data_IF_242763575870
#
_entry.id   IF_242763575870
#
_cell.length_a   1.000
_cell.length_b   1.000
_cell.length_c   1.000
_cell.angle_alpha   90.00
_cell.angle_beta   90.00
_cell.angle_gamma   90.00
#
_symmetry.space_group_name_H-M   'P 1'
#
loop_
_entity.id
_entity.type
_entity.pdbx_description
1 polymer ?
#
# COMPACT_ATOMS: atom_id res chain seq x y z
N UNK A 1 -9.01 9.55 -3.00
CA UNK A 1 -7.80 8.71 -3.37
C UNK A 1 -6.45 9.20 -3.50
N UNK A 2 -6.02 10.49 -3.89
CA UNK A 2 -5.43 11.13 -3.89
C UNK A 2 -4.09 11.09 -2.58
N UNK A 3 -4.66 11.37 -1.79
CA UNK A 3 -3.83 11.18 -0.36
C UNK A 3 -3.15 10.12 -0.17
N UNK A 4 -3.91 8.58 -0.53
CA UNK A 4 -3.59 8.05 -0.68
C UNK A 4 -2.19 7.29 -1.68
N UNK A 5 -2.34 7.60 -2.99
CA UNK A 5 -1.60 7.73 -3.84
C UNK A 5 -0.23 8.32 -3.27
N UNK A 6 -0.42 9.53 -2.59
CA UNK A 6 1.17 10.40 -2.52
C UNK A 6 1.54 9.77 -1.34
N UNK A 7 0.88 9.34 -0.31
CA UNK A 7 1.38 7.94 0.73
C UNK A 7 2.35 7.11 0.21
N UNK A 8 1.64 6.20 -1.24
CA UNK A 8 2.32 5.30 -1.54
C UNK A 8 3.44 5.72 -2.37
N UNK A 9 3.44 6.61 -3.08
CA UNK A 9 4.62 7.10 -3.83
C UNK A 9 5.52 7.96 -2.82
N UNK A 10 5.28 8.43 -2.03
CA UNK A 10 6.55 8.92 -0.66
C UNK A 10 7.53 7.50 -0.31
N UNK A 11 6.65 6.86 0.18
CA UNK A 11 7.39 5.31 0.76
C UNK A 11 7.82 4.42 -0.16
N UNK A 12 6.84 4.70 -1.71
CA UNK A 12 8.26 4.21 -2.25
C UNK A 12 9.58 4.94 -2.89
N UNK A 13 9.47 6.41 -2.26
CA UNK A 13 10.83 6.90 -2.55
C UNK A 13 11.50 6.19 -1.20
N UNK A 14 11.17 6.33 -0.30
CA UNK A 14 11.94 6.31 1.10
C UNK A 14 12.75 4.87 0.84
N UNK A 15 11.77 3.65 0.70
CA UNK A 15 12.53 2.11 0.40
C UNK A 15 13.24 2.15 -1.03
N UNK A 16 13.68 3.36 -2.01
CA UNK A 16 14.23 3.16 -3.12
C UNK A 16 15.60 3.91 -2.60
N UNK A 17 15.36 5.09 -1.99
CA UNK A 17 16.37 5.52 -1.30
C UNK A 17 17.44 4.75 -0.47
N UNK A 18 16.86 4.36 0.14
CA UNK A 18 17.38 3.22 1.95
C UNK A 18 18.12 1.96 1.02
N UNK A 19 17.43 1.32 -0.49
CA UNK A 19 18.04 0.43 -0.62
C UNK A 19 19.14 1.00 -1.27
N UNK A 20 19.24 1.97 -2.16
CA UNK A 20 20.49 2.60 -2.83
C UNK A 20 21.59 3.12 -2.12
N UNK A 21 21.05 3.77 -0.88
CA UNK A 21 22.09 4.30 0.95
C UNK A 21 22.69 2.70 0.83
N UNK A 22 21.51 1.55 1.15
CA UNK A 22 22.46 0.67 1.90
C UNK A 22 22.97 -0.61 1.43
N UNK A 23 22.99 -0.51 -0.11
CA UNK A 23 23.00 -1.55 -1.10
C UNK A 23 22.29 -2.71 -0.66
N UNK A 24 21.10 -2.76 -0.15
CA UNK A 24 20.96 -4.29 0.82
C UNK A 24 18.90 -3.87 0.78
N UNK A 25 18.67 -4.57 -0.19
CA UNK A 25 17.50 -4.72 0.24
C UNK A 25 16.66 -5.60 1.07
N UNK A 26 17.61 -5.90 1.72
CA UNK A 26 17.88 -7.17 3.41
C UNK A 26 17.95 -6.23 4.29
N UNK A 27 18.17 -4.55 4.22
CA UNK A 27 18.38 -3.86 5.33
C UNK A 27 17.12 -3.88 5.62
N UNK A 28 17.10 -3.53 7.07
CA UNK A 28 16.03 -3.46 8.29
C UNK A 28 14.90 -2.65 7.85
N UNK A 29 15.16 -1.69 7.50
CA UNK A 29 14.30 -0.05 7.10
C UNK A 29 13.60 -0.88 6.05
N UNK A 30 14.89 -0.98 5.03
CA UNK A 30 13.52 -1.53 3.47
C UNK A 30 12.48 -2.77 4.00
N UNK A 31 13.11 -3.49 4.71
CA UNK A 31 12.00 -4.80 5.41
C UNK A 31 10.74 -3.82 5.66
N UNK A 32 10.75 -3.09 7.22
CA UNK A 32 9.91 -2.44 7.43
C UNK A 32 9.11 -1.47 6.12
N UNK A 33 9.12 -0.60 5.66
CA UNK A 33 8.71 0.20 4.55
C UNK A 33 8.15 -0.62 3.44
N UNK A 34 8.60 -2.38 2.85
CA UNK A 34 7.88 -3.31 2.32
C UNK A 34 6.53 -3.64 3.09
N UNK A 35 6.79 -3.67 4.44
CA UNK A 35 5.68 -4.44 5.05
C UNK A 35 4.79 -3.46 5.54
N UNK A 36 5.15 -2.56 5.58
CA UNK A 36 4.05 -0.87 5.92
C UNK A 36 3.20 -0.81 3.92
N UNK A 37 4.24 -0.73 2.97
CA UNK A 37 3.32 -0.71 1.73
C UNK A 37 2.24 -2.39 1.85
N UNK A 38 2.93 -3.11 2.60
CA UNK A 38 2.09 -4.87 2.24
C UNK A 38 0.75 -4.13 3.01
N UNK A 39 0.72 -3.90 3.85
CA UNK A 39 -0.77 -3.25 4.86
C UNK A 39 -1.44 -2.39 3.86
N UNK A 40 -0.57 -1.21 3.67
CA UNK A 40 -2.03 -0.52 2.80
C UNK A 40 -2.18 -0.95 1.60
N UNK A 41 -1.55 -2.02 0.92
CA UNK A 41 -1.99 -2.65 -0.16
C UNK A 41 -3.42 -3.65 0.27
N UNK A 42 -3.62 -4.64 1.24
CA UNK A 42 -4.14 -5.05 2.24
C UNK A 42 -5.68 -4.40 2.80
N UNK A 43 -5.06 -3.05 3.10
CA UNK A 43 -6.67 -2.10 3.50
C UNK A 43 -7.18 -1.67 2.12
N UNK A 44 -6.76 -0.87 1.13
CA UNK A 44 -7.17 -0.43 -0.29
C UNK A 44 -7.76 -2.22 -0.67
N UNK A 45 -7.26 -3.19 -0.59
CA UNK A 45 -8.06 -4.16 -1.39
C UNK A 45 -9.54 -4.50 -0.53
N UNK A 46 -9.20 -4.41 0.82
CA UNK A 46 -10.52 -4.55 1.77
C UNK A 46 -11.38 -3.89 1.49
N UNK A 47 -11.20 -2.83 1.67
CA UNK A 47 -12.09 -1.46 0.97
C UNK A 47 -12.75 -1.29 -0.33
N UNK A 48 -11.68 -1.76 -1.68
CA UNK A 48 -12.88 -2.19 -2.52
C UNK A 48 -13.42 -3.02 -2.92
N UNK A 49 -13.29 -4.64 -1.45
CA UNK A 49 -14.37 -5.76 -1.21
C UNK A 49 -15.29 -5.06 -1.02
N UNK A 50 -15.13 -4.61 0.50
CA UNK A 50 -16.54 -3.87 0.71
C UNK A 50 -17.61 -3.05 -0.39
N UNK A 51 -16.73 -2.33 -0.75
CA UNK A 51 -17.47 -1.28 -2.01
C UNK A 51 -18.37 -2.09 -3.25
N UNK A 52 -17.62 -2.72 -3.58
CA UNK A 52 -18.15 -3.93 -4.32
C UNK A 52 -19.65 -4.74 -3.80
N UNK A 53 -19.03 -5.36 -2.45
CA UNK A 53 -20.64 -5.58 -1.84
C UNK A 53 -22.01 -5.07 -1.36
N UNK A 54 -21.57 -3.77 -1.32
CA UNK A 54 -22.45 -2.86 -0.89
C UNK A 54 -22.80 -2.95 -2.50
N UNK A 55 -22.46 -2.77 -3.34
CA UNK A 55 -23.00 -1.99 -5.17
C UNK A 55 -24.11 -3.26 -5.26
N UNK A 56 -23.56 -4.51 -5.15
CA UNK A 56 -24.17 -5.84 -5.35
C UNK A 56 -25.70 -5.70 -4.95
N UNK A 57 -25.50 -5.72 -3.21
CA UNK A 57 -26.29 -5.78 -2.79
C UNK A 57 -27.90 -4.69 -3.17
N UNK A 58 -27.42 -3.74 -3.20
CA UNK A 58 -28.68 -2.44 -4.05
C UNK A 58 -28.71 -2.90 -5.35
N UNK A 59 -28.10 -3.39 -6.31
CA UNK A 59 -28.40 -4.18 -7.46
C UNK A 59 -29.66 -4.94 -7.33
N UNK A 60 -29.82 -5.76 -6.46
CA UNK A 60 -30.68 -6.98 -6.11
C UNK A 60 -32.01 -7.02 -5.10
N UNK A 61 -31.91 -5.95 -4.57
CA UNK A 61 -32.77 -5.12 -3.81
C UNK A 61 -34.34 -4.40 -4.45
#
# INVERSE_FOLDING_TARGET
MDKLLLELERLRGEMVETALIEQDLLHQDVLVLSQTLDEIIVQVQSERLSQSKSREFSRSS
#
